data_IF_393725850092
#
_entry.id   IF_393725850092
#
_cell.length_a   1.000
_cell.length_b   1.000
_cell.length_c   1.000
_cell.angle_alpha   90.00
_cell.angle_beta   90.00
_cell.angle_gamma   90.00
#
_symmetry.space_group_name_H-M   'P 1'
#
loop_
_entity.id
_entity.type
_entity.pdbx_description
1 polymer ?
#
# COMPACT_ATOMS: atom_id res chain seq x y z
N UNK A 1 -23.23 20.82 -41.47
CA UNK A 1 -22.24 20.24 -40.41
C UNK A 1 -21.03 20.45 -40.85
N UNK A 2 -20.36 21.81 -39.99
CA UNK A 2 -18.98 22.41 -40.24
C UNK A 2 -17.65 20.97 -40.26
N UNK A 3 -17.05 21.37 -41.75
CA UNK A 3 -15.80 20.49 -41.56
C UNK A 3 -14.93 20.71 -40.22
N UNK A 4 -14.64 18.87 -39.71
CA UNK A 4 -13.95 19.52 -38.58
C UNK A 4 -12.49 19.43 -39.01
N UNK A 5 -12.34 20.45 -37.68
CA UNK A 5 -10.45 21.46 -37.66
C UNK A 5 -9.43 19.94 -37.42
N UNK A 6 -8.52 20.66 -38.45
CA UNK A 6 -7.09 19.38 -38.77
C UNK A 6 -7.02 19.04 -36.91
N UNK A 7 -6.74 20.02 -35.86
CA UNK A 7 -6.25 20.04 -34.35
C UNK A 7 -7.47 18.62 -33.96
N UNK A 8 -8.73 18.72 -34.30
CA UNK A 8 -9.29 18.17 -33.44
C UNK A 8 -9.74 16.71 -34.07
N UNK A 9 -9.83 16.79 -35.55
CA UNK A 9 -10.05 15.63 -36.33
C UNK A 9 -8.65 14.59 -35.85
N UNK A 10 -7.21 14.83 -35.75
CA UNK A 10 -6.47 14.08 -35.54
C UNK A 10 -5.92 13.43 -34.00
N UNK A 11 -6.97 14.84 -32.78
CA UNK A 11 -7.14 14.62 -31.47
C UNK A 11 -8.20 13.22 -31.50
N UNK A 12 -9.58 13.09 -31.97
CA UNK A 12 -10.39 12.25 -32.12
C UNK A 12 -9.71 10.81 -32.43
N UNK A 13 -8.94 11.01 -33.71
CA UNK A 13 -8.61 10.08 -34.01
C UNK A 13 -7.60 8.72 -33.09
N UNK A 14 -6.53 10.16 -32.34
CA UNK A 14 -5.69 9.61 -31.23
C UNK A 14 -6.02 9.19 -29.96
N UNK A 15 -7.60 9.69 -29.76
CA UNK A 15 -8.61 8.94 -28.96
C UNK A 15 -9.04 7.61 -29.22
N UNK A 16 -9.45 7.45 -30.48
CA UNK A 16 -9.91 6.10 -30.70
C UNK A 16 -8.84 5.08 -30.66
N UNK A 17 -7.95 5.19 -31.23
CA UNK A 17 -6.67 4.43 -31.52
C UNK A 17 -6.28 4.28 -29.61
N UNK A 18 -6.60 5.30 -28.74
CA UNK A 18 -5.64 4.99 -27.76
C UNK A 18 -7.15 3.97 -26.97
N UNK A 19 -8.33 3.70 -27.27
CA UNK A 19 -9.72 3.65 -26.68
C UNK A 19 -9.23 1.74 -27.05
N UNK A 20 -8.33 1.74 -27.67
CA UNK A 20 -8.21 0.56 -28.14
C UNK A 20 -9.04 0.06 -29.66
N UNK A 21 -9.72 1.61 -30.52
CA UNK A 21 -10.14 1.21 -31.49
C UNK A 21 -9.57 0.26 -32.62
N UNK A 22 -9.98 -0.29 -33.74
CA UNK A 22 -9.60 -0.63 -34.94
C UNK A 22 -10.14 0.94 -35.75
N UNK A 23 -9.01 1.36 -36.43
CA UNK A 23 -9.99 2.47 -37.23
C UNK A 23 -9.82 2.11 -38.51
N UNK A 24 -10.89 1.90 -39.30
CA UNK A 24 -10.51 1.60 -40.85
C UNK A 24 -10.97 3.23 -41.40
N UNK A 25 -9.64 3.50 -42.41
CA UNK A 25 -9.34 4.36 -43.25
C UNK A 25 -10.80 5.05 -43.98
N UNK A 26 -11.27 4.34 -44.87
CA UNK A 26 -13.00 4.35 -45.56
C UNK A 26 -13.62 4.77 -44.46
N UNK A 27 -14.06 4.22 -43.38
CA UNK A 27 -15.15 4.62 -42.31
C UNK A 27 -14.53 6.19 -41.44
N UNK A 28 -13.83 5.92 -41.34
CA UNK A 28 -13.36 7.43 -40.64
C UNK A 28 -13.10 8.63 -41.59
N UNK A 29 -12.72 8.47 -43.07
CA UNK A 29 -12.52 9.34 -43.86
C UNK A 29 -14.15 9.74 -44.02
N UNK A 30 -15.25 9.34 -44.31
CA UNK A 30 -16.77 9.33 -44.47
C UNK A 30 -17.05 10.30 -43.50
N UNK A 31 -17.04 9.40 -42.50
CA UNK A 31 -17.54 10.14 -40.89
C UNK A 31 -16.92 11.70 -40.99
N UNK A 32 -15.85 12.25 -41.10
CA UNK A 32 -15.12 13.33 -40.86
C UNK A 32 -15.35 14.13 -42.17
N UNK A 33 -16.08 13.87 -43.31
CA UNK A 33 -15.91 14.55 -44.98
C UNK A 33 -14.34 14.77 -45.15
N UNK A 34 -13.15 14.03 -45.31
CA UNK A 34 -12.23 13.83 -45.54
C UNK A 34 -12.08 12.59 -47.05
N UNK A 35 -10.52 13.05 -47.65
CA UNK A 35 -10.69 11.82 -48.44
C UNK A 35 -9.49 11.29 -47.79
N UNK A 36 -8.99 9.73 -47.97
CA UNK A 36 -8.44 8.59 -47.44
C UNK A 36 -6.74 9.53 -47.53
N UNK A 37 -6.59 10.17 -48.50
CA UNK A 37 -5.34 10.51 -48.17
C UNK A 37 -4.86 11.81 -47.20
N UNK A 38 -5.93 12.30 -46.78
CA UNK A 38 -6.17 13.02 -45.92
C UNK A 38 -5.72 12.67 -44.20
N UNK A 39 -6.65 11.07 -44.37
CA UNK A 39 -6.57 10.22 -43.09
C UNK A 39 -5.04 9.68 -42.96
N UNK A 40 -4.31 9.18 -44.06
CA UNK A 40 -2.85 8.85 -43.98
C UNK A 40 -2.47 9.95 -43.78
N UNK A 41 -2.34 11.22 -44.03
CA UNK A 41 -1.23 12.23 -43.26
C UNK A 41 -1.53 12.45 -41.75
N UNK A 42 -3.01 12.18 -41.07
CA UNK A 42 -3.42 12.48 -40.11
C UNK A 42 -2.47 11.02 -38.95
N UNK A 43 -2.88 9.74 -39.52
CA UNK A 43 -2.12 8.84 -39.43
C UNK A 43 -0.49 8.71 -39.25
N UNK A 44 0.21 9.36 -40.48
CA UNK A 44 1.31 9.76 -40.14
C UNK A 44 2.20 11.16 -39.16
N UNK A 45 1.29 12.00 -38.55
CA UNK A 45 1.23 12.73 -37.97
C UNK A 45 1.66 12.15 -36.46
N UNK A 46 0.38 11.50 -36.09
CA UNK A 46 0.16 10.65 -35.15
C UNK A 46 1.67 10.17 -34.67
N UNK A 47 2.34 9.08 -36.01
CA UNK A 47 3.53 8.83 -35.73
C UNK A 47 4.78 9.16 -35.66
N UNK A 48 4.95 10.49 -35.75
CA UNK A 48 5.92 11.02 -35.74
C UNK A 48 5.76 11.71 -34.29
N UNK A 49 4.54 11.81 -33.67
CA UNK A 49 4.22 12.38 -32.49
C UNK A 49 4.47 11.28 -31.14
N UNK A 50 3.87 10.23 -31.56
CA UNK A 50 4.68 8.39 -31.02
C UNK A 50 6.16 8.13 -30.73
N UNK A 51 6.64 8.81 -32.00
CA UNK A 51 8.21 8.28 -32.04
C UNK A 51 8.66 9.71 -30.96
N UNK A 52 7.99 10.57 -30.98
CA UNK A 52 9.07 11.63 -30.05
C UNK A 52 8.56 11.84 -28.80
N UNK A 53 7.67 11.25 -28.42
CA UNK A 53 6.98 11.02 -26.95
C UNK A 53 7.41 9.42 -26.19
N UNK A 54 6.91 8.44 -27.17
CA UNK A 54 6.61 7.23 -26.33
C UNK A 54 7.41 6.14 -26.76
N UNK A 55 8.40 5.73 -26.65
CA UNK A 55 9.25 4.49 -26.78
C UNK A 55 8.78 3.39 -27.27
N UNK A 56 7.35 3.14 -26.29
CA UNK A 56 6.94 1.53 -26.60
C UNK A 56 5.23 1.61 -27.42
N UNK A 57 4.96 2.52 -28.01
CA UNK A 57 3.53 2.64 -28.08
C UNK A 57 3.88 2.87 -30.03
N UNK A 58 3.11 1.80 -30.42
CA UNK A 58 3.39 1.52 -32.57
C UNK A 58 1.95 1.93 -33.11
N UNK A 59 1.94 2.48 -34.04
CA UNK A 59 0.86 2.54 -34.95
C UNK A 59 0.81 1.57 -35.95
N UNK A 60 0.12 0.60 -36.08
CA UNK A 60 0.48 -0.39 -37.03
C UNK A 60 -1.11 -0.58 -37.46
N UNK A 61 -0.82 -1.04 -39.06
CA UNK A 61 -2.21 -1.70 -40.19
C UNK A 61 -2.17 -3.15 -39.54
N UNK A 62 -3.47 -3.53 -39.50
CA UNK A 62 -4.16 -4.64 -38.87
C UNK A 62 -4.93 -5.35 -40.27
N UNK A 63 -4.09 -6.24 -40.93
CA UNK A 63 -4.41 -6.60 -42.21
C UNK A 63 -5.87 -7.53 -41.83
N UNK A 64 -6.29 -7.81 -40.95
CA UNK A 64 -6.89 -8.96 -40.74
C UNK A 64 -8.31 -8.03 -40.54
N UNK A 65 -8.19 -6.76 -39.87
CA UNK A 65 -9.54 -6.13 -39.56
C UNK A 65 -9.56 -4.91 -40.33
N UNK A 66 -8.35 -4.97 -41.32
CA UNK A 66 -8.51 -3.89 -42.37
C UNK A 66 -8.03 -2.65 -41.83
N UNK A 67 -7.62 -2.06 -40.71
CA UNK A 67 -7.66 -1.21 -39.87
C UNK A 67 -6.27 -0.77 -39.37
N UNK A 68 -6.43 0.76 -38.59
CA UNK A 68 -5.08 1.06 -37.95
C UNK A 68 -5.31 0.60 -36.60
N UNK A 69 -4.53 0.01 -35.52
CA UNK A 69 -4.37 -0.02 -34.82
C UNK A 69 -3.35 0.74 -33.71
N UNK A 70 -3.39 0.90 -32.39
CA UNK A 70 -2.28 1.33 -31.54
C UNK A 70 -1.92 0.27 -30.33
N UNK A 71 -0.52 -0.55 -30.50
CA UNK A 71 -0.08 -1.17 -30.14
C UNK A 71 1.24 -0.86 -29.04
N UNK A 72 1.29 -1.42 -28.03
CA UNK A 72 1.38 -0.66 -26.87
C UNK A 72 0.90 -0.23 -25.92
N UNK A 73 -0.34 0.39 -26.44
CA UNK A 73 -0.99 0.85 -25.34
C UNK A 73 -1.95 -0.19 -24.29
N UNK A 74 -1.42 -1.34 -24.20
CA UNK A 74 -1.86 -2.01 -23.08
C UNK A 74 -2.13 -1.34 -22.19
N UNK A 75 -2.43 -0.27 -21.54
CA UNK A 75 -2.88 0.05 -20.50
C UNK A 75 -3.48 -1.14 -19.86
N UNK A 76 -2.78 -2.06 -19.14
CA UNK A 76 -3.25 -3.03 -18.76
C UNK A 76 -4.76 -2.81 -17.90
N UNK A 77 -5.74 -3.11 -18.50
CA UNK A 77 -6.94 -2.09 -18.32
C UNK A 77 -7.04 -2.54 -16.52
N UNK A 78 -7.43 -2.02 -15.53
CA UNK A 78 -8.03 -2.32 -14.16
C UNK A 78 -8.93 -2.97 -14.42
N UNK A 79 -8.79 -4.36 -14.13
CA UNK A 79 -9.86 -5.37 -14.12
C UNK A 79 -11.07 -5.33 -12.69
N UNK A 80 -11.91 -5.69 -13.28
CA UNK A 80 -13.11 -6.12 -11.97
C UNK A 80 -12.52 -6.67 -10.95
N UNK A 81 -11.70 -7.90 -11.20
CA UNK A 81 -11.27 -8.65 -10.26
C UNK A 81 -9.88 -8.14 -9.37
N UNK A 82 -9.07 -7.39 -10.02
CA UNK A 82 -8.16 -6.24 -8.95
C UNK A 82 -9.34 -5.62 -8.36
N UNK A 83 -10.02 -4.73 -9.12
CA UNK A 83 -10.86 -3.95 -7.98
C UNK A 83 -11.23 -4.55 -6.54
N UNK A 84 -11.78 -5.66 -7.24
CA UNK A 84 -13.07 -6.14 -6.07
C UNK A 84 -11.97 -6.45 -4.82
N UNK A 85 -11.14 -7.68 -5.29
CA UNK A 85 -9.91 -7.53 -4.37
C UNK A 85 -9.27 -6.69 -3.22
N UNK A 86 -9.05 -6.08 -4.49
CA UNK A 86 -7.96 -4.19 -3.79
C UNK A 86 -9.48 -3.75 -2.30
N UNK A 87 -10.43 -3.86 -3.13
CA UNK A 87 -11.51 -2.92 -2.16
C UNK A 87 -12.04 -3.47 -0.95
N UNK A 88 -11.87 -5.25 -0.70
CA UNK A 88 -12.14 -5.92 0.35
C UNK A 88 -10.75 -5.69 1.27
N UNK A 89 -10.05 -5.58 1.20
CA UNK A 89 -8.53 -5.45 1.54
C UNK A 89 -8.91 -3.78 1.98
N UNK A 90 -8.83 -2.74 1.12
CA UNK A 90 -9.03 -1.28 1.56
C UNK A 90 -9.96 -1.42 2.89
N UNK A 91 -11.45 -1.83 2.85
CA UNK A 91 -12.32 -2.00 3.40
C UNK A 91 -12.02 -2.69 4.87
N UNK A 92 -11.78 -4.00 4.40
CA UNK A 92 -11.37 -4.52 5.91
C UNK A 92 -9.94 -3.94 6.52
N UNK A 93 -8.95 -3.17 5.87
CA UNK A 93 -8.03 -2.32 7.10
C UNK A 93 -8.67 -1.33 7.95
N UNK A 94 -9.52 -0.77 7.82
CA UNK A 94 -10.12 0.12 8.58
C UNK A 94 -9.34 1.46 8.79
N UNK A 95 -8.35 1.59 7.48
CA UNK A 95 -7.36 2.59 7.72
C UNK A 95 -7.67 3.98 7.60
N UNK A 96 -8.53 4.49 7.09
CA UNK A 96 -9.24 5.74 6.02
C UNK A 96 -10.17 5.91 7.33
N UNK A 97 -10.21 7.84 7.13
CA UNK A 97 -11.82 8.15 7.33
C UNK A 97 -12.70 7.83 6.31
N UNK A 98 -14.05 7.89 6.80
CA UNK A 98 -15.00 7.57 5.49
C UNK A 98 -14.90 8.35 3.96
N UNK A 99 -14.79 9.26 4.22
CA UNK A 99 -14.81 10.28 3.28
C UNK A 99 -13.50 10.10 2.12
N UNK A 100 -11.83 10.05 2.87
CA UNK A 100 -11.06 9.10 2.28
C UNK A 100 -10.79 7.67 1.68
N UNK A 101 -11.61 6.58 2.28
CA UNK A 101 -12.15 5.62 1.96
C UNK A 101 -13.18 5.65 1.23
N UNK A 102 -14.14 6.21 0.91
CA UNK A 102 -14.79 6.47 -0.66
C UNK A 102 -14.53 7.33 -1.80
N UNK A 103 -13.82 8.19 -1.16
CA UNK A 103 -13.39 8.96 -2.64
C UNK A 103 -11.86 7.95 -2.93
N UNK A 104 -11.19 7.23 -2.25
CA UNK A 104 -10.40 6.36 -3.13
C UNK A 104 -11.20 5.11 -3.85
N UNK A 105 -12.25 4.71 -3.07
CA UNK A 105 -12.94 3.72 -4.08
C UNK A 105 -13.44 4.04 -5.06
N UNK A 106 -14.17 5.34 -5.04
CA UNK A 106 -14.68 5.91 -6.78
C UNK A 106 -13.41 6.21 -7.53
N UNK A 107 -12.34 6.67 -7.08
CA UNK A 107 -11.42 6.96 -7.77
C UNK A 107 -10.79 5.36 -8.68
N UNK A 108 -10.57 4.28 -7.78
CA UNK A 108 -10.40 3.09 -8.34
C UNK A 108 -11.42 2.52 -9.54
N UNK A 109 -12.47 2.76 -9.10
CA UNK A 109 -13.85 2.33 -9.64
C UNK A 109 -13.83 2.90 -11.17
N UNK A 110 -13.83 4.12 -11.33
CA UNK A 110 -13.83 4.99 -12.25
C UNK A 110 -12.21 4.77 -13.44
N UNK A 111 -11.47 4.21 -13.12
CA UNK A 111 -10.80 3.02 -14.08
C UNK A 111 -11.43 1.88 -14.61
N UNK A 112 -12.54 1.28 -14.00
CA UNK A 112 -13.22 0.35 -14.99
C UNK A 112 -13.94 0.82 -15.90
N UNK A 113 -13.91 -0.04 -16.74
CA UNK A 113 -15.44 -0.30 -17.88
C UNK A 113 -16.40 0.31 -17.58
N UNK A 114 -17.50 1.37 -18.32
CA UNK A 114 -18.73 1.52 -17.80
C UNK A 114 -19.41 0.54 -17.28
N UNK A 115 -19.49 -0.32 -17.97
CA UNK A 115 -20.77 -1.62 -17.69
C UNK A 115 -19.95 -2.47 -16.33
N UNK A 116 -18.39 -2.66 -16.24
CA UNK A 116 -18.59 -2.98 -14.57
C UNK A 116 -18.44 -2.09 -13.72
N UNK A 117 -18.69 -1.33 -13.98
CA UNK A 117 -18.99 -0.44 -12.83
C UNK A 117 -19.68 -0.77 -11.66
N UNK A 118 -21.51 -0.64 -12.56
CA UNK A 118 -22.38 -1.12 -11.86
C UNK A 118 -22.46 -2.50 -11.10
N UNK A 119 -22.01 -3.61 -12.12
CA UNK A 119 -21.57 -4.79 -11.58
C UNK A 119 -20.78 -4.86 -9.77
N UNK A 120 -19.51 -3.82 -10.21
CA UNK A 120 -18.58 -4.15 -9.19
C UNK A 120 -19.38 -3.08 -7.73
N UNK A 121 -19.80 -2.25 -7.92
CA UNK A 121 -20.24 -1.12 -6.97
C UNK A 121 -21.45 -2.53 -6.31
N UNK A 122 -22.24 -3.04 -6.86
CA UNK A 122 -23.38 -4.25 -6.23
C UNK A 122 -22.61 -5.17 -5.35
N UNK A 123 -21.52 -5.39 -5.86
CA UNK A 123 -20.83 -6.18 -5.09
C UNK A 123 -20.21 -5.59 -3.56
N UNK A 124 -20.24 -4.27 -2.95
CA UNK A 124 -19.37 -3.55 -2.11
C UNK A 124 -20.13 -2.41 -1.32
N UNK A 125 -21.67 -2.38 -2.11
CA UNK A 125 -22.51 -1.80 -1.53
C UNK A 125 -22.73 -1.73 0.00
N UNK A 126 -22.66 -2.93 0.31
CA UNK A 126 -23.12 -3.41 1.93
C UNK A 126 -21.74 -2.50 2.53
N UNK A 127 -20.53 -3.13 2.26
CA UNK A 127 -19.22 -2.48 2.65
C UNK A 127 -19.43 -0.83 3.12
N UNK A 128 -19.46 -0.51 1.85
CA UNK A 128 -19.77 1.10 1.61
C UNK A 128 -20.85 1.97 2.54
N UNK A 129 -21.99 1.47 3.17
CA UNK A 129 -23.05 1.91 3.95
C UNK A 129 -22.72 1.46 5.32
N UNK A 130 -22.10 0.35 5.81
CA UNK A 130 -21.96 0.03 6.80
C UNK A 130 -20.20 0.23 7.23
N UNK A 131 -19.26 1.28 6.42
CA UNK A 131 -17.79 1.42 6.97
C UNK A 131 -18.26 2.50 7.67
N UNK A 132 -17.27 2.10 8.47
CA UNK A 132 -16.68 3.40 9.62
C UNK A 132 -15.55 3.41 10.04
N UNK A 133 -15.22 4.87 10.27
CA UNK A 133 -14.19 5.40 10.63
C UNK A 133 -13.68 4.80 11.36
N UNK A 134 -11.86 4.65 11.43
CA UNK A 134 -11.02 4.38 12.38
C UNK A 134 -11.58 5.42 13.67
N UNK A 135 -11.38 5.24 14.99
CA UNK A 135 -12.09 5.96 15.86
C UNK A 135 -10.99 7.63 15.87
N UNK A 136 -9.96 7.39 15.32
CA UNK A 136 -9.00 8.74 15.94
C UNK A 136 -10.04 9.27 14.94
N UNK A 137 -10.48 9.36 13.56
CA UNK A 137 -11.73 10.05 12.35
C UNK A 137 -11.01 11.36 11.98
N UNK A 138 -9.00 10.98 11.74
CA UNK A 138 -8.41 11.94 11.36
C UNK A 138 -7.82 11.50 9.71
N UNK A 139 -8.16 12.39 9.02
CA UNK A 139 -7.74 12.06 7.37
C UNK A 139 -5.80 12.22 7.44
N UNK A 140 -5.57 10.79 6.99
CA UNK A 140 -4.24 10.62 6.74
C UNK A 140 -4.44 10.44 5.67
N UNK A 141 -4.18 10.55 4.58
CA UNK A 141 -3.66 10.24 3.43
C UNK A 141 -2.62 11.56 2.97
N UNK A 142 -3.01 12.27 2.96
CA UNK A 142 -2.12 13.72 2.75
C UNK A 142 -1.40 13.99 3.79
N UNK A 143 -0.99 13.41 4.72
CA UNK A 143 -0.23 13.25 5.69
C UNK A 143 1.50 12.09 5.42
N UNK A 144 0.52 11.11 5.28
CA UNK A 144 1.23 9.87 4.09
C UNK A 144 1.86 10.75 3.52
N UNK A 145 1.68 11.00 2.32
CA UNK A 145 2.04 11.16 0.93
C UNK A 145 2.74 12.77 1.57
N UNK A 146 2.90 13.74 2.23
CA UNK A 146 3.67 14.76 2.64
C UNK A 146 5.34 14.25 3.11
N UNK A 147 5.03 13.31 4.32
CA UNK A 147 5.43 12.33 4.77
C UNK A 147 6.42 11.42 4.01
N UNK A 148 6.23 10.79 3.34
CA UNK A 148 6.59 9.98 2.04
C UNK A 148 7.63 11.41 0.89
N UNK A 149 7.42 12.41 0.95
CA UNK A 149 8.52 13.51 0.18
C UNK A 149 9.23 13.89 1.35
N UNK A 150 9.14 13.49 2.46
CA UNK A 150 10.30 13.91 3.31
C UNK A 150 11.37 12.61 2.93
N UNK A 151 10.42 11.53 3.66
CA UNK A 151 11.62 10.35 3.38
C UNK A 151 12.79 10.66 2.16
N UNK A 152 11.65 10.62 0.76
CA UNK A 152 12.88 10.85 -0.59
C UNK A 152 13.38 11.92 -0.30
N UNK A 153 13.35 13.15 -0.31
CA UNK A 153 14.15 14.15 0.14
C UNK A 153 15.37 14.13 0.78
N UNK A 154 15.69 13.33 1.72
CA UNK A 154 15.89 12.72 3.24
C UNK A 154 16.34 14.21 4.24
N UNK A 155 15.01 14.39 4.48
CA UNK A 155 15.37 15.66 5.47
C UNK A 155 14.90 15.52 6.60
N UNK A 156 15.43 16.14 7.78
CA UNK A 156 14.69 16.11 9.55
C UNK A 156 14.02 16.92 8.88
N UNK A 157 12.52 16.46 10.05
CA UNK A 157 11.57 16.97 10.24
C UNK A 157 11.63 17.23 11.98
N UNK A 158 10.78 18.58 12.35
CA UNK A 158 10.17 18.38 13.58
C UNK A 158 9.00 18.08 13.50
N UNK A 159 8.33 17.32 14.10
CA UNK A 159 7.18 16.58 14.72
C UNK A 159 6.21 17.34 15.64
N UNK A 160 5.69 17.38 15.38
CA UNK A 160 4.43 18.51 16.61
C UNK A 160 3.17 16.55 16.96
N UNK A 161 3.49 16.04 17.67
CA UNK A 161 2.87 14.55 18.20
C UNK A 161 2.39 14.89 19.41
N UNK A 162 0.52 14.44 19.17
CA UNK A 162 -0.26 14.34 20.37
C UNK A 162 -0.24 12.83 21.32
N UNK A 163 0.02 12.69 22.07
CA UNK A 163 0.54 11.45 23.38
C UNK A 163 -0.70 10.70 23.16
N UNK A 164 -0.72 9.70 24.06
CA UNK A 164 -2.47 9.05 24.32
C UNK A 164 -3.16 9.96 25.40
N UNK A 165 -2.27 10.88 26.65
CA UNK A 165 -2.72 11.39 27.05
C UNK A 165 -2.93 12.78 26.63
N UNK A 166 -3.27 12.89 25.90
CA UNK A 166 -3.58 14.31 25.35
C UNK A 166 -1.98 15.45 25.15
N UNK A 167 -1.43 15.48 26.05
CA UNK A 167 -0.17 16.15 25.90
C UNK A 167 1.07 16.05 24.45
N UNK A 168 1.18 17.53 24.44
CA UNK A 168 2.00 17.14 22.88
C UNK A 168 3.61 17.82 22.82
N UNK A 169 4.19 17.12 22.26
CA UNK A 169 5.71 17.04 22.18
C UNK A 169 5.99 17.21 20.75
N UNK A 170 6.95 17.82 20.89
CA UNK A 170 7.85 18.18 19.68
C UNK A 170 9.14 17.25 19.78
N UNK A 171 9.36 17.13 18.60
CA UNK A 171 10.77 16.11 18.19
C UNK A 171 11.41 16.55 16.73
N UNK A 172 12.45 16.95 17.04
CA UNK A 172 13.51 16.67 16.05
C UNK A 172 13.53 14.97 15.18
N UNK A 173 13.25 14.67 13.70
CA UNK A 173 13.31 13.47 13.66
C UNK A 173 13.70 13.06 12.25
N UNK A 174 14.34 11.95 11.51
CA UNK A 174 14.87 11.34 10.46
C UNK A 174 13.73 10.37 9.89
N UNK A 175 12.79 10.78 8.96
CA UNK A 175 11.74 9.57 8.33
C UNK A 175 12.65 9.17 7.49
N UNK A 176 12.18 7.61 8.13
CA UNK A 176 12.70 6.77 7.18
C UNK A 176 11.84 5.86 6.23
N UNK A 177 10.44 5.38 6.60
CA UNK A 177 9.35 4.79 5.96
C UNK A 177 8.02 5.37 6.60
N UNK A 178 7.30 5.23 5.85
CA UNK A 178 5.39 4.88 6.27
C UNK A 178 5.18 3.42 6.03
N UNK A 179 4.23 3.13 7.20
CA UNK A 179 3.58 1.56 7.09
C UNK A 179 2.45 1.56 7.21
N UNK A 180 1.70 0.68 7.18
CA UNK A 180 0.57 0.31 7.57
C UNK A 180 0.19 -0.85 8.45
N UNK A 181 -0.14 -0.93 9.40
CA UNK A 181 -0.53 -2.17 10.18
C UNK A 181 -1.47 -1.97 11.13
N UNK A 182 -1.97 -2.97 11.24
CA UNK A 182 -3.67 -2.45 12.62
C UNK A 182 -4.60 -1.59 12.23
N UNK A 183 -4.59 -1.08 11.48
CA UNK A 183 -5.61 -0.17 11.40
C UNK A 183 -5.27 1.49 11.58
N UNK A 184 -3.74 1.38 11.52
CA UNK A 184 -2.90 2.72 11.31
C UNK A 184 -2.21 2.81 10.77
N UNK A 185 -1.33 4.33 10.34
CA UNK A 185 -0.20 4.06 9.96
C UNK A 185 0.64 4.75 10.69
N UNK A 186 1.87 4.52 10.13
CA UNK A 186 3.02 4.72 11.68
C UNK A 186 4.10 4.96 10.24
N UNK A 187 4.93 6.06 11.02
CA UNK A 187 6.05 6.92 10.36
C UNK A 187 7.63 6.12 11.16
N UNK A 188 8.36 5.51 10.74
CA UNK A 188 8.96 5.30 11.27
C UNK A 188 10.57 6.27 11.02
N UNK A 189 10.78 6.18 12.49
CA UNK A 189 11.88 7.44 12.32
C UNK A 189 13.03 7.31 13.27
N UNK A 190 14.64 7.74 12.93
CA UNK A 190 15.07 7.69 13.72
C UNK A 190 15.34 9.36 14.64
N UNK A 191 15.77 9.32 15.81
CA UNK A 191 15.84 10.78 16.98
C UNK A 191 17.34 11.00 16.11
N UNK A 192 17.29 12.43 16.20
CA UNK A 192 17.94 12.94 15.77
C UNK A 192 19.01 13.27 17.41
N UNK A 193 18.18 13.13 18.34
CA UNK A 193 19.81 13.95 19.40
C UNK A 193 19.79 12.78 20.28
N UNK A 194 19.25 11.37 19.83
CA UNK A 194 19.66 10.05 20.52
C UNK A 194 20.48 9.17 19.78
N UNK A 195 22.04 8.76 20.46
CA UNK A 195 22.58 7.48 19.86
C UNK A 195 22.17 6.12 19.77
N UNK A 196 20.74 6.19 19.61
CA UNK A 196 20.13 5.20 19.61
C UNK A 196 19.79 4.56 18.04
N UNK A 197 20.26 3.06 17.92
CA UNK A 197 20.56 2.67 16.88
C UNK A 197 19.01 1.81 16.23
N UNK A 198 17.91 2.14 17.43
CA UNK A 198 16.43 1.57 16.59
C UNK A 198 15.71 2.71 16.53
N UNK A 199 14.57 2.33 15.02
CA UNK A 199 14.00 3.28 14.75
C UNK A 199 12.94 3.31 15.51
N UNK A 200 12.33 4.74 15.46
CA UNK A 200 11.09 4.79 16.91
C UNK A 200 9.83 4.93 15.54
N UNK A 201 8.61 4.30 16.16
CA UNK A 201 7.46 4.06 15.30
C UNK A 201 6.25 5.46 16.18
N UNK A 202 5.67 6.20 15.16
CA UNK A 202 4.65 7.20 15.46
C UNK A 202 3.76 6.95 14.48
N UNK A 203 2.40 6.76 15.48
CA UNK A 203 1.18 7.08 14.38
C UNK A 203 0.98 8.40 14.10
N UNK A 204 0.35 7.80 12.79
CA UNK A 204 0.71 9.32 11.64
C UNK A 204 -0.60 10.23 11.87
N UNK A 205 -2.03 9.62 12.19
CA UNK A 205 -3.00 10.03 13.47
C UNK A 205 -3.05 11.23 14.01
N UNK A 206 -1.66 11.00 14.87
CA UNK A 206 -1.62 12.07 16.14
C UNK A 206 -0.01 12.85 15.96
N UNK A 207 0.24 13.01 14.53
CA UNK A 207 1.26 13.96 14.42
C UNK A 207 -0.21 15.26 13.89
N UNK A 208 0.12 16.33 14.42
CA UNK A 208 -1.01 17.48 13.97
C UNK A 208 0.03 18.28 13.26
N UNK A 209 1.30 18.42 13.13
CA UNK A 209 1.98 19.10 12.10
C UNK A 209 3.39 18.12 11.97
N UNK A 210 3.93 19.09 11.06
CA UNK A 210 5.38 19.00 10.59
C UNK A 210 5.96 20.29 9.86
N UNK A 211 7.19 20.28 10.31
CA UNK A 211 8.36 21.56 9.52
C UNK A 211 9.34 20.90 9.11
N UNK A 212 9.42 21.15 7.82
CA UNK A 212 10.69 20.71 7.27
C UNK A 212 12.00 21.43 7.71
N UNK A 213 13.12 20.98 7.95
CA UNK A 213 14.21 21.66 8.92
C UNK A 213 15.48 21.44 7.68
N UNK A 214 16.35 20.63 7.72
CA UNK A 214 17.75 20.42 6.66
C UNK A 214 17.59 18.99 6.32
N UNK A 215 18.32 18.60 5.45
CA UNK A 215 18.72 17.56 4.22
C UNK A 215 19.95 16.91 5.11
N UNK A 216 20.00 16.32 5.44
CA UNK A 216 20.58 14.38 6.27
C UNK A 216 20.92 13.78 5.17
N UNK A 217 22.34 13.30 5.21
CA UNK A 217 22.82 12.42 4.23
C UNK A 217 23.28 10.99 5.66
N UNK A 218 21.80 10.90 6.45
CA UNK A 218 21.93 9.50 7.95
C UNK A 218 22.33 8.66 6.76
N UNK A 219 22.92 7.75 7.42
CA UNK A 219 23.34 5.53 6.98
C UNK A 219 22.53 5.06 7.32
N UNK A 220 21.55 4.72 6.77
CA UNK A 220 20.51 3.91 7.13
C UNK A 220 21.07 2.20 7.40
N UNK A 221 20.97 2.13 9.06
CA UNK A 221 21.57 1.05 9.39
C UNK A 221 20.60 -0.37 9.27
N UNK A 222 19.27 0.11 8.80
CA UNK A 222 18.39 -1.27 9.17
C UNK A 222 17.54 -1.08 7.27
N UNK A 223 17.32 -2.03 6.98
CA UNK A 223 16.41 -2.74 6.07
C UNK A 223 15.20 -3.11 6.43
N UNK A 224 14.05 -1.93 5.84
CA UNK A 224 12.66 -1.83 6.61
C UNK A 224 11.85 -3.29 6.00
N UNK A 225 12.41 -3.80 4.75
CA UNK A 225 11.85 -5.55 4.59
C UNK A 225 12.16 -6.45 5.39
N UNK A 226 13.48 -6.15 5.88
CA UNK A 226 13.69 -7.18 7.10
C UNK A 226 13.36 -6.81 8.29
N UNK A 227 13.36 -5.83 8.85
CA UNK A 227 12.86 -5.44 9.63
C UNK A 227 11.34 -5.67 10.27
N UNK A 228 10.38 -5.41 8.80
CA UNK A 228 8.85 -5.89 8.99
C UNK A 228 8.36 -7.50 9.18
N UNK A 229 9.49 -8.36 8.68
CA UNK A 229 9.32 -9.71 9.03
C UNK A 229 9.84 -10.01 10.81
N UNK A 230 10.20 -9.14 11.54
CA UNK A 230 10.19 -9.23 12.88
C UNK A 230 9.66 -8.49 13.54
N UNK A 231 8.65 -7.90 12.99
CA UNK A 231 7.97 -6.72 14.14
C UNK A 231 6.36 -7.41 13.85
N UNK A 232 6.09 -7.10 15.42
CA UNK A 232 4.83 -7.78 15.57
C UNK A 232 4.05 -6.55 16.37
N UNK A 233 2.74 -6.18 15.78
CA UNK A 233 1.71 -5.57 16.38
C UNK A 233 2.56 -3.85 16.48
N UNK A 234 3.60 -3.87 15.68
CA UNK A 234 4.23 -2.05 15.79
C UNK A 234 4.51 -1.51 16.77
N UNK A 235 5.40 -2.48 17.89
CA UNK A 235 6.24 -2.57 19.25
C UNK A 235 7.57 -2.28 18.64
N UNK A 236 8.26 -1.35 18.74
CA UNK A 236 10.11 -1.44 19.23
C UNK A 236 10.33 -2.10 20.75
N UNK A 237 11.68 -2.40 20.67
CA UNK A 237 12.22 -3.11 21.27
C UNK A 237 13.47 -3.76 20.71
N UNK A 238 13.82 -4.36 21.70
CA UNK A 238 15.24 -5.15 21.38
C UNK A 238 14.79 -6.32 20.24
N UNK A 239 16.14 -6.06 19.43
CA UNK A 239 15.65 -7.45 18.46
C UNK A 239 16.67 -8.97 19.41
N UNK A 240 15.71 -9.57 19.41
CA UNK A 240 16.35 -11.27 20.52
C UNK A 240 15.77 -12.26 19.44
N UNK A 241 16.38 -13.60 19.54
CA UNK A 241 15.99 -14.70 19.22
C UNK A 241 15.43 -15.47 19.90
N UNK A 242 14.35 -15.96 19.73
CA UNK A 242 13.64 -16.61 21.02
C UNK A 242 12.92 -18.29 20.34
N UNK A 243 13.16 -19.25 21.30
CA UNK A 243 12.72 -21.01 20.55
C UNK A 243 11.19 -20.65 21.48
N UNK A 244 10.57 -21.35 20.78
CA UNK A 244 8.97 -21.90 21.49
C UNK A 244 8.51 -22.82 20.73
N UNK A 245 7.76 -23.91 21.42
CA UNK A 245 6.78 -24.67 21.17
C UNK A 245 5.45 -23.65 20.55
N UNK A 246 5.30 -24.57 19.24
CA UNK A 246 4.03 -24.49 18.56
C UNK A 246 3.23 -25.19 18.36
N UNK A 247 1.93 -25.07 18.59
CA UNK A 247 0.91 -26.25 18.21
C UNK A 247 1.13 -26.56 16.55
N UNK A 248 0.36 -27.48 16.10
CA UNK A 248 0.23 -28.06 14.71
C UNK A 248 -0.77 -27.04 13.98
N UNK A 249 -1.67 -27.10 14.57
CA UNK A 249 -2.46 -25.64 13.86
C UNK A 249 -2.31 -24.62 14.06
N UNK A 250 -1.63 -24.13 14.56
CA UNK A 250 -1.24 -22.66 14.85
C UNK A 250 0.17 -22.54 14.03
N UNK A 251 0.97 -23.46 13.11
CA UNK A 251 1.94 -23.57 12.54
C UNK A 251 1.65 -22.13 10.93
N UNK A 252 0.69 -22.48 10.33
CA UNK A 252 0.39 -21.33 9.28
C UNK A 252 0.39 -20.20 9.71
N UNK A 253 -0.50 -19.71 10.05
CA UNK A 253 -0.82 -18.23 10.94
C UNK A 253 0.80 -17.83 11.50
N UNK A 254 1.50 -18.94 12.25
CA UNK A 254 2.59 -18.54 12.78
C UNK A 254 3.59 -18.82 11.89
N UNK A 255 3.46 -19.21 11.17
CA UNK A 255 4.50 -18.78 9.29
C UNK A 255 4.23 -17.52 8.95
N UNK A 256 3.18 -17.00 9.07
CA UNK A 256 2.36 -15.73 8.10
C UNK A 256 3.51 -14.61 9.27
N UNK A 257 3.14 -14.66 10.67
CA UNK A 257 3.38 -13.88 11.29
C UNK A 257 5.39 -13.59 11.31
N UNK A 258 6.06 -14.46 11.09
CA UNK A 258 7.46 -14.43 10.96
C UNK A 258 7.85 -15.93 9.71
N UNK A 259 7.88 -15.29 8.98
CA UNK A 259 8.38 -15.51 7.32
C UNK A 259 9.52 -16.26 7.44
N UNK A 260 11.03 -15.81 8.24
CA UNK A 260 12.00 -16.19 8.14
C UNK A 260 12.36 -17.52 9.44
N UNK A 261 10.93 -17.72 10.55
CA UNK A 261 11.17 -18.73 11.23
C UNK A 261 11.70 -20.09 10.62
N UNK A 262 12.59 -20.97 11.87
CA UNK A 262 12.96 -22.05 11.50
C UNK A 262 12.23 -23.14 12.23
N UNK A 263 11.71 -24.07 11.38
CA UNK A 263 10.66 -25.10 12.31
C UNK A 263 12.15 -26.09 12.31
N UNK A 264 12.43 -26.69 13.42
CA UNK A 264 13.64 -27.31 13.94
C UNK A 264 13.93 -28.24 14.73
N UNK A 265 12.49 -28.61 14.89
CA UNK A 265 12.13 -30.32 15.65
C UNK A 265 10.26 -30.14 15.73
N UNK A 266 10.15 -31.63 15.64
CA UNK A 266 9.13 -32.03 16.28
C UNK A 266 8.36 -33.20 16.94
N UNK A 267 7.04 -32.91 17.63
CA UNK A 267 6.42 -34.24 18.10
C UNK A 267 5.34 -34.03 17.42
N UNK A 268 4.70 -35.14 18.22
CA UNK A 268 2.92 -35.74 18.14
C UNK A 268 2.00 -34.27 17.98
N UNK A 269 2.19 -33.64 18.39
CA UNK A 269 1.21 -32.50 18.68
C UNK A 269 1.85 -30.74 18.24
N UNK A 270 3.02 -31.01 18.28
CA UNK A 270 3.79 -29.46 18.38
C UNK A 270 5.21 -29.18 17.49
N UNK A 271 5.62 -28.23 17.20
CA UNK A 271 6.88 -27.86 16.52
C UNK A 271 7.22 -26.94 17.09
N UNK A 272 8.81 -27.23 17.21
CA UNK A 272 9.98 -26.44 17.95
C UNK A 272 10.04 -25.25 16.75
N UNK A 273 10.24 -23.77 16.90
CA UNK A 273 10.00 -22.59 16.45
C UNK A 273 11.43 -22.06 16.72
N UNK A 274 12.30 -21.61 15.64
CA UNK A 274 13.25 -20.29 15.90
C UNK A 274 12.95 -19.25 15.54
N UNK A 275 12.86 -18.12 15.81
CA UNK A 275 12.98 -17.14 15.08
C UNK A 275 13.42 -15.90 15.65
N UNK A 276 13.64 -14.49 14.94
CA UNK A 276 14.41 -13.45 15.38
C UNK A 276 13.16 -12.46 15.53
N UNK A 277 12.79 -11.63 16.26
CA UNK A 277 12.20 -10.83 16.85
C UNK A 277 12.19 -9.67 17.61
N UNK A 278 11.09 -8.91 17.66
CA UNK A 278 11.27 -7.33 18.81
C UNK A 278 10.27 -8.09 20.15
N UNK A 279 11.39 -7.81 20.86
CA UNK A 279 10.92 -8.46 22.29
C UNK A 279 9.41 -8.31 22.75
N UNK A 280 8.99 -6.99 22.93
CA UNK A 280 7.96 -6.95 23.44
C UNK A 280 6.47 -6.81 22.59
N UNK A 281 7.16 -6.65 21.30
CA UNK A 281 5.77 -6.84 20.29
C UNK A 281 5.34 -8.85 20.24
N UNK A 282 6.68 -9.89 20.16
CA UNK A 282 6.37 -10.82 20.46
C UNK A 282 6.48 -11.43 21.61
N UNK A 283 6.13 -10.66 22.68
CA UNK A 283 5.62 -11.18 24.54
C UNK A 283 3.94 -10.90 24.25
N UNK A 284 3.58 -9.89 23.02
CA UNK A 284 2.09 -9.79 23.56
C UNK A 284 1.65 -10.69 22.33
N UNK A 285 1.74 -11.01 21.49
CA UNK A 285 1.68 -12.05 20.36
C UNK A 285 1.76 -13.32 20.66
N UNK A 286 3.00 -13.92 21.46
CA UNK A 286 2.84 -15.24 22.34
C UNK A 286 1.67 -15.18 23.29
N UNK A 287 1.30 -13.78 23.72
CA UNK A 287 0.06 -14.20 25.35
C UNK A 287 -0.71 -13.92 24.20
N UNK A 288 -0.98 -13.58 23.17
CA UNK A 288 -2.75 -13.36 22.11
C UNK A 288 -2.70 -14.97 21.66
N UNK A 289 -1.64 -15.85 21.18
CA UNK A 289 -1.93 -17.42 21.48
C UNK A 289 -2.89 -18.45 22.29
N UNK A 290 -2.96 -17.87 23.02
CA UNK A 290 -3.02 -18.95 24.33
C UNK A 290 -2.38 -19.99 24.91
N UNK A 291 -2.95 -21.14 24.36
CA UNK A 291 -2.26 -21.91 24.63
C UNK A 291 -1.85 -23.03 23.48
N UNK A 292 -1.57 -22.25 22.59
CA UNK A 292 -1.28 -22.72 21.32
C UNK A 292 0.58 -22.67 21.23
N UNK A 293 1.22 -21.57 22.07
CA UNK A 293 2.34 -21.26 22.23
C UNK A 293 2.85 -21.19 23.43
N UNK A 294 4.21 -22.08 23.81
CA UNK A 294 4.80 -22.08 24.84
C UNK A 294 6.51 -21.37 24.34
N UNK A 295 6.83 -20.07 25.01
CA UNK A 295 8.07 -19.77 24.86
C UNK A 295 9.08 -20.61 25.80
N UNK A 296 10.00 -20.89 25.05
CA UNK A 296 11.19 -21.44 26.18
C UNK A 296 12.15 -20.63 26.23
N UNK A 297 12.89 -19.84 25.32
CA UNK A 297 14.18 -19.19 25.32
C UNK A 297 14.14 -17.34 24.56
N UNK A 298 14.79 -16.82 24.98
CA UNK A 298 15.14 -16.65 26.03
C UNK A 298 14.76 -16.58 27.70
N UNK A 299 15.11 -16.43 28.83
CA UNK A 299 15.04 -16.34 29.83
C UNK A 299 13.93 -15.12 30.39
N UNK A 300 14.46 -14.00 29.77
CA UNK A 300 14.17 -13.35 29.87
C UNK A 300 12.32 -12.61 29.20
N UNK A 301 12.28 -13.51 28.39
CA UNK A 301 11.04 -12.74 27.93
C UNK A 301 10.00 -13.66 28.15
N UNK A 302 10.24 -15.43 28.47
CA UNK A 302 9.57 -16.21 29.67
C UNK A 302 9.38 -15.66 30.82
N UNK A 303 10.10 -15.08 31.44
CA UNK A 303 9.93 -14.24 32.63
C UNK A 303 8.72 -13.48 32.47
N UNK A 304 8.60 -11.91 31.36
CA UNK A 304 7.82 -11.56 31.38
C UNK A 304 6.49 -11.93 30.60
N UNK A 305 6.20 -12.57 29.98
CA UNK A 305 4.77 -13.60 29.59
C UNK A 305 4.22 -13.67 30.99
N UNK A 306 5.20 -14.78 31.64
CA UNK A 306 4.72 -14.59 32.97
C UNK A 306 4.16 -14.35 34.04
N UNK A 307 4.47 -12.97 34.02
CA UNK A 307 4.43 -11.88 35.21
C UNK A 307 3.16 -11.49 34.30
N UNK A 308 2.79 -10.77 33.04
CA UNK A 308 1.75 -10.62 32.14
C UNK A 308 0.84 -11.29 32.73
N UNK A 309 0.96 -12.57 32.81
CA UNK A 309 -0.04 -13.82 32.71
C UNK A 309 -0.30 -13.97 34.19
N UNK A 310 0.71 -13.93 35.01
CA UNK A 310 0.19 -13.42 36.52
C UNK A 310 -0.90 -12.11 37.02
N UNK A 311 -0.64 -11.01 35.94
CA UNK A 311 -1.39 -10.27 36.06
C UNK A 311 -2.57 -9.86 35.41
N UNK A 312 -3.00 -10.98 34.29
CA UNK A 312 -3.81 -11.32 33.84
C UNK A 312 -4.96 -11.93 34.42
N UNK A 313 -4.48 -13.20 35.49
CA UNK A 313 -5.39 -13.94 36.63
C UNK A 313 -6.10 -13.05 37.79
N UNK A 314 -4.89 -12.10 37.88
CA UNK A 314 -5.20 -11.36 39.44
C UNK A 314 -6.58 -10.74 38.77
N UNK A 315 -6.96 -10.37 37.41
CA UNK A 315 -8.21 -9.68 37.09
C UNK A 315 -9.40 -10.11 37.28
N UNK A 316 -8.79 -11.70 36.99
CA UNK A 316 -10.27 -12.12 37.01
C UNK A 316 -10.38 -13.15 38.01
N UNK A 317 -9.76 -12.97 39.12
CA UNK A 317 -10.23 -13.41 40.34
C UNK A 317 -11.40 -12.59 40.93
#
# INVERSE_FOLDING_TARGET
MQKTDKVTRILMLYQKLLDGAIVKKSTFALENKITERTFERDIDDIRIFLSEIYEVKELIYDKLNDGYRLIGCQKKSFTEFEFFVIAKILFGSRALRKDEMLGTIEALQSELLKYSQDRVKRLIDNEIFYYQSPYHNTAVMKMCWDLGQCILRKVIVELTYEKYDKTFIKMRVFPDAVIFSDYYFYLIVYLTEEEHRYPAFYRIDRIKEFKILEHCDMVRNIDIGEMRKKLQKMYAGNVCKVKFWCSKKAVEPMSDCFPDAKVTGRDDSSVLVEAEVFDVGFVKWAISQLDDVEVLEPQNIRQMIKEKIAALYKKYQ
#
